data_IF_920435579615
#
_entry.id   IF_920435579615
#
_cell.length_a   1.000
_cell.length_b   1.000
_cell.length_c   1.000
_cell.angle_alpha   90.00
_cell.angle_beta   90.00
_cell.angle_gamma   90.00
#
_symmetry.space_group_name_H-M   'P 1'
#
loop_
_entity.id
_entity.type
_entity.pdbx_description
1 polymer ?
#
# COMPACT_ATOMS: atom_id res chain seq x y z
N UNK A 1 22.31 4.55 -29.90
CA UNK A 1 22.57 4.68 -28.39
C UNK A 1 21.21 4.91 -27.67
N UNK A 2 20.60 3.56 -27.56
CA UNK A 2 19.45 3.96 -25.93
C UNK A 2 19.65 5.03 -25.10
N UNK A 3 19.16 6.21 -25.44
CA UNK A 3 18.87 7.07 -24.25
C UNK A 3 19.16 6.82 -22.36
N UNK A 4 19.88 7.41 -22.44
CA UNK A 4 20.30 7.27 -20.09
C UNK A 4 19.12 6.93 -19.12
N UNK A 5 18.22 8.11 -19.92
CA UNK A 5 17.19 8.71 -19.38
C UNK A 5 16.10 7.27 -19.98
N UNK A 6 15.67 6.70 -20.64
CA UNK A 6 15.19 5.65 -21.32
C UNK A 6 15.30 4.42 -20.39
N UNK A 7 16.35 4.08 -20.15
CA UNK A 7 17.15 3.00 -19.42
C UNK A 7 16.75 3.14 -17.64
N UNK A 8 16.81 4.36 -17.17
CA UNK A 8 16.42 4.31 -15.63
C UNK A 8 14.63 4.96 -15.63
N UNK A 9 13.90 5.23 -16.29
CA UNK A 9 12.71 5.32 -16.38
C UNK A 9 12.04 3.73 -16.63
N UNK A 10 12.73 2.78 -17.32
CA UNK A 10 12.38 1.65 -17.47
C UNK A 10 12.56 0.75 -16.31
N UNK A 11 13.95 0.92 -15.58
CA UNK A 11 14.17 0.88 -14.21
C UNK A 11 13.11 1.01 -13.40
N UNK A 12 12.90 2.38 -12.93
CA UNK A 12 11.85 2.68 -12.43
C UNK A 12 10.43 2.59 -12.38
N UNK A 13 9.95 2.01 -13.45
CA UNK A 13 8.62 1.70 -13.62
C UNK A 13 8.61 0.11 -13.18
N UNK A 14 9.77 -1.12 -13.52
CA UNK A 14 10.10 -2.09 -13.22
C UNK A 14 9.85 -1.83 -11.91
N UNK A 15 10.55 -1.36 -11.06
CA UNK A 15 10.51 -1.65 -9.27
C UNK A 15 9.42 -1.26 -8.55
N UNK A 16 8.60 -0.24 -9.05
CA UNK A 16 7.64 0.21 -8.67
C UNK A 16 6.37 -0.90 -9.24
N UNK A 17 6.14 -1.42 -10.20
CA UNK A 17 5.85 -2.69 -10.58
C UNK A 17 5.76 -4.00 -10.07
N UNK A 18 7.23 -4.00 -9.75
CA UNK A 18 7.61 -5.19 -9.07
C UNK A 18 7.36 -5.26 -7.36
N UNK A 19 7.39 -4.09 -7.19
CA UNK A 19 6.93 -3.67 -5.43
C UNK A 19 5.18 -3.91 -5.43
N UNK A 20 4.17 -2.97 -6.55
CA UNK A 20 2.78 -3.36 -6.48
C UNK A 20 2.60 -4.68 -6.78
N UNK A 21 3.44 -5.92 -7.41
CA UNK A 21 2.81 -6.92 -7.66
C UNK A 21 3.21 -7.85 -6.55
N UNK A 22 3.63 -7.16 -5.68
CA UNK A 22 4.49 -7.98 -4.14
C UNK A 22 3.12 -8.10 -2.98
N UNK A 23 2.84 -6.66 -3.27
CA UNK A 23 2.11 -5.65 -2.24
C UNK A 23 0.49 -6.54 -2.60
N UNK A 24 0.10 -6.40 -3.99
CA UNK A 24 -1.18 -7.74 -4.63
C UNK A 24 -1.37 -9.00 -4.09
N UNK A 25 -0.21 -9.47 -4.11
CA UNK A 25 0.29 -11.03 -3.98
C UNK A 25 -0.20 -11.28 -2.66
N UNK A 26 0.32 -9.94 -1.35
CA UNK A 26 0.13 -10.01 0.36
C UNK A 26 -1.60 -9.55 0.41
N UNK A 27 -2.18 -8.56 -0.39
CA UNK A 27 -3.85 -8.48 0.10
C UNK A 27 -4.55 -9.81 -0.45
N UNK A 28 -4.07 -10.83 -1.94
CA UNK A 28 -4.28 -11.89 -1.63
C UNK A 28 -4.53 -12.61 -0.80
N UNK A 29 -3.51 -13.04 -0.15
CA UNK A 29 -3.25 -13.85 0.99
C UNK A 29 -4.06 -13.33 2.29
N UNK A 30 -4.11 -12.18 2.28
CA UNK A 30 -4.45 -11.86 3.88
C UNK A 30 -6.19 -11.94 3.25
N UNK A 31 -6.71 -11.17 2.57
CA UNK A 31 -7.89 -11.56 1.87
C UNK A 31 -8.59 -13.15 2.05
N UNK A 32 -7.76 -14.34 1.38
CA UNK A 32 -7.93 -15.88 1.38
C UNK A 32 -7.97 -15.72 3.14
N UNK A 33 -6.65 -15.56 4.48
CA UNK A 33 -6.69 -15.54 5.85
C UNK A 33 -7.87 -15.15 5.90
N UNK A 34 -8.38 -14.13 6.05
CA UNK A 34 -9.20 -13.01 6.67
C UNK A 34 -10.54 -14.03 6.13
N UNK A 35 -11.11 -13.94 4.77
CA UNK A 35 -12.34 -14.72 4.81
C UNK A 35 -12.15 -16.82 5.41
N UNK A 36 -11.44 -16.67 5.50
CA UNK A 36 -11.17 -18.03 6.08
C UNK A 36 -11.56 -18.07 7.66
N UNK A 37 -11.27 -17.17 8.26
CA UNK A 37 -11.43 -16.70 9.76
C UNK A 37 -12.74 -16.36 10.03
N UNK A 38 -13.59 -15.58 9.34
CA UNK A 38 -14.81 -14.94 8.91
C UNK A 38 -15.82 -16.20 8.63
N UNK A 39 -15.20 -17.45 7.86
CA UNK A 39 -16.49 -18.42 7.67
C UNK A 39 -16.08 -19.10 8.76
N UNK A 40 -15.28 -19.47 10.12
CA UNK A 40 -14.93 -19.84 10.98
C UNK A 40 -16.05 -19.30 12.12
N UNK A 41 -16.03 -18.09 12.05
CA UNK A 41 -17.33 -17.52 12.86
C UNK A 41 -18.21 -17.05 12.67
N UNK A 42 -18.32 -17.16 11.05
CA UNK A 42 -20.16 -17.40 10.75
C UNK A 42 -20.52 -18.84 11.11
N UNK A 43 -19.36 -19.90 10.87
CA UNK A 43 -19.83 -21.36 10.63
C UNK A 43 -20.53 -20.93 12.47
N UNK A 44 -19.69 -20.54 13.69
CA UNK A 44 -20.05 -21.03 14.62
C UNK A 44 -21.73 -20.41 15.23
N UNK A 45 -21.88 -18.89 14.67
CA UNK A 45 -23.18 -18.31 14.97
C UNK A 45 -24.02 -18.76 14.34
N UNK A 46 -23.95 -19.74 13.24
CA UNK A 46 -24.81 -20.68 12.76
C UNK A 46 -25.27 -21.59 13.15
N UNK A 47 -24.39 -22.22 13.76
CA UNK A 47 -24.92 -23.37 14.67
C UNK A 47 -25.77 -22.89 15.52
N UNK A 48 -25.03 -21.87 16.63
CA UNK A 48 -26.08 -21.30 17.93
C UNK A 48 -27.42 -21.08 17.19
N UNK A 49 -27.02 -20.02 16.03
CA UNK A 49 -28.81 -19.43 15.97
C UNK A 49 -29.42 -21.15 15.01
N UNK A 50 -29.03 -22.14 15.09
CA UNK A 50 -30.15 -23.14 14.41
C UNK A 50 -29.77 -23.13 12.71
N UNK A 51 -28.90 -22.01 12.00
CA UNK A 51 -28.93 -22.25 10.79
C UNK A 51 -28.25 -22.59 9.80
N UNK A 52 -27.41 -23.68 10.92
CA UNK A 52 -26.34 -25.01 10.25
C UNK A 52 -26.70 -25.31 8.77
N UNK A 53 -27.90 -25.88 8.15
CA UNK A 53 -28.19 -26.28 7.19
C UNK A 53 -28.33 -24.89 5.62
N UNK A 54 -29.09 -23.93 6.18
CA UNK A 54 -28.88 -22.58 5.36
C UNK A 54 -27.45 -22.00 5.55
N UNK A 55 -26.46 -22.10 6.21
CA UNK A 55 -25.56 -21.67 5.67
C UNK A 55 -24.24 -22.83 5.21
N UNK A 56 -24.04 -23.77 5.17
CA UNK A 56 -24.20 -24.87 4.53
C UNK A 56 -23.99 -24.45 2.96
N UNK A 57 -25.70 -24.24 2.56
CA UNK A 57 -26.66 -23.97 1.02
C UNK A 57 -25.33 -22.81 0.87
N UNK A 58 -25.10 -21.74 1.80
CA UNK A 58 -24.80 -20.46 1.09
C UNK A 58 -23.70 -20.61 0.78
N UNK A 59 -23.24 -20.98 1.77
CA UNK A 59 -21.04 -21.11 1.47
C UNK A 59 -20.81 -21.46 0.42
N UNK A 60 -21.82 -22.99 0.39
CA UNK A 60 -21.07 -23.79 -0.88
C UNK A 60 -21.50 -23.38 -1.93
N UNK A 61 -22.65 -22.36 -2.14
CA UNK A 61 -23.11 -22.00 -3.54
C UNK A 61 -21.74 -20.38 -3.92
N UNK A 62 -21.58 -20.12 -3.19
CA UNK A 62 -20.82 -18.80 -2.83
C UNK A 62 -19.09 -20.06 -3.50
N UNK A 63 -18.96 -21.06 -2.86
CA UNK A 63 -17.81 -21.04 -3.28
C UNK A 63 -17.38 -21.94 -4.62
N UNK A 64 -18.67 -22.36 -5.30
CA UNK A 64 -18.93 -22.88 -6.25
C UNK A 64 -19.17 -22.23 -7.51
N UNK A 65 -19.47 -20.49 -6.91
CA UNK A 65 -19.60 -19.69 -8.16
C UNK A 65 -18.59 -18.93 -7.91
N UNK A 66 -17.81 -19.47 -9.78
CA UNK A 66 -16.84 -19.40 -10.26
C UNK A 66 -16.75 -17.53 -10.61
N UNK A 67 -17.30 -17.20 -10.49
CA UNK A 67 -17.77 -15.24 -10.40
C UNK A 67 -17.38 -14.59 -9.09
N UNK A 68 -17.52 -15.27 -7.82
CA UNK A 68 -17.46 -14.86 -6.61
C UNK A 68 -15.65 -14.95 -6.34
N UNK A 69 -15.63 -16.59 -6.80
CA UNK A 69 -14.19 -16.64 -6.96
C UNK A 69 -13.32 -15.76 -7.61
N UNK A 70 -13.85 -15.28 -8.61
CA UNK A 70 -13.04 -14.12 -9.98
C UNK A 70 -12.91 -13.02 -9.22
N UNK A 71 -13.79 -12.76 -8.64
CA UNK A 71 -14.15 -11.33 -7.93
C UNK A 71 -13.05 -10.85 -6.37
N UNK A 72 -13.61 -11.87 -6.05
CA UNK A 72 -12.30 -12.02 -4.44
C UNK A 72 -11.15 -12.46 -5.01
N UNK A 73 -10.62 -13.82 -5.22
CA UNK A 73 -9.49 -13.90 -5.85
C UNK A 73 -9.05 -14.06 -7.49
N UNK A 74 -9.44 -14.07 -8.47
CA UNK A 74 -9.66 -14.64 -9.58
C UNK A 74 -9.04 -13.43 -10.72
N UNK A 75 -9.09 -13.80 -11.90
CA UNK A 75 -8.26 -13.24 -13.12
C UNK A 75 -8.81 -11.86 -13.52
N UNK A 76 -10.00 -11.73 -12.60
CA UNK A 76 -11.02 -10.52 -12.17
C UNK A 76 -10.87 -8.88 -11.31
N UNK A 77 -9.34 -8.96 -11.26
CA UNK A 77 -9.18 -7.87 -10.74
C UNK A 77 -9.75 -6.62 -10.41
N UNK A 78 -10.27 -6.58 -9.25
CA UNK A 78 -11.55 -5.70 -8.61
C UNK A 78 -10.63 -5.28 -7.24
N UNK A 79 -11.28 -6.58 -6.25
CA UNK A 79 -11.28 -6.30 -5.08
C UNK A 79 -9.19 -6.17 -4.36
N UNK A 80 -9.01 -7.44 -4.49
CA UNK A 80 -7.38 -7.44 -4.25
C UNK A 80 -6.50 -6.54 -4.92
N UNK A 81 -7.02 -5.86 -6.24
CA UNK A 81 -6.02 -4.94 -6.92
C UNK A 81 -6.89 -3.77 -6.38
N UNK A 82 -8.06 -3.58 -6.21
CA UNK A 82 -8.35 -2.27 -5.49
C UNK A 82 -7.57 -2.06 -4.49
N UNK A 83 -7.49 -2.68 -3.59
CA UNK A 83 -6.66 -2.70 -2.38
C UNK A 83 -5.07 -2.88 -2.17
N UNK A 84 -4.59 -3.28 -3.31
CA UNK A 84 -3.24 -3.45 -3.51
C UNK A 84 -2.94 -1.82 -4.25
N UNK A 85 -3.37 -1.29 -4.77
CA UNK A 85 -3.29 0.14 -5.76
C UNK A 85 -3.39 1.22 -4.33
N UNK A 86 -4.60 0.99 -3.76
CA UNK A 86 -5.00 1.86 -2.19
C UNK A 86 -3.31 1.16 -1.36
N UNK A 87 -3.73 0.69 -1.10
CA UNK A 87 -1.93 0.52 0.10
C UNK A 87 -0.77 0.68 -0.85
N UNK A 88 -0.55 0.70 -2.00
CA UNK A 88 0.73 0.49 -2.50
C UNK A 88 0.96 2.21 -2.88
N UNK A 89 -0.56 3.55 -2.73
CA UNK A 89 -0.53 4.86 -2.52
C UNK A 89 0.16 4.61 -1.44
N UNK A 90 -0.69 4.48 -0.90
CA UNK A 90 -0.22 4.88 0.80
C UNK A 90 0.86 4.91 1.40
N UNK A 91 1.34 3.41 0.79
CA UNK A 91 3.05 3.66 1.36
C UNK A 91 4.03 4.27 0.41
N UNK A 92 3.76 4.04 -0.96
CA UNK A 92 4.62 5.44 -1.44
C UNK A 92 4.45 6.48 -1.48
N UNK A 93 3.12 7.11 -0.36
CA UNK A 93 3.15 8.40 -0.24
C UNK A 93 3.58 8.88 0.93
N UNK A 94 4.29 7.71 1.95
CA UNK A 94 5.07 7.81 3.08
C UNK A 94 6.66 9.07 2.53
N UNK A 95 6.93 8.57 1.54
CA UNK A 95 8.82 8.89 1.12
C UNK A 95 8.21 10.79 1.06
N UNK A 96 7.29 11.22 -0.14
CA UNK A 96 6.90 12.73 -0.08
C UNK A 96 6.78 13.18 1.39
N UNK A 97 6.10 12.29 1.92
CA UNK A 97 4.55 12.76 2.80
C UNK A 97 5.94 12.81 4.09
N UNK A 98 7.05 12.40 4.42
CA UNK A 98 8.12 12.99 5.54
C UNK A 98 8.50 14.25 4.99
N UNK A 99 8.60 14.70 3.96
CA UNK A 99 9.39 16.41 3.63
C UNK A 99 7.94 16.71 4.05
N UNK A 100 7.07 16.77 3.76
CA UNK A 100 5.39 17.54 4.06
C UNK A 100 5.32 17.44 5.03
N UNK A 101 5.50 16.94 6.30
CA UNK A 101 5.42 16.81 7.58
C UNK A 101 6.53 17.57 7.86
N UNK A 102 7.77 17.51 7.56
CA UNK A 102 8.85 18.24 7.94
C UNK A 102 8.40 19.78 7.86
N UNK A 103 7.98 20.18 6.77
CA UNK A 103 7.55 21.67 6.34
C UNK A 103 6.80 22.16 7.34
N UNK A 104 5.73 21.25 7.45
CA UNK A 104 4.41 21.36 8.69
C UNK A 104 5.17 21.81 9.87
N UNK A 105 6.12 21.19 10.67
CA UNK A 105 6.64 20.47 11.55
C UNK A 105 7.26 22.44 11.76
N UNK A 106 7.89 22.78 10.93
CA UNK A 106 8.77 23.98 10.81
C UNK A 106 7.71 24.86 10.70
N UNK A 107 6.89 25.23 10.06
CA UNK A 107 5.74 26.17 10.29
C UNK A 107 4.88 26.38 11.33
N UNK A 108 4.85 25.40 11.82
CA UNK A 108 3.70 25.19 13.37
C UNK A 108 5.52 25.51 14.46
N UNK A 109 6.75 25.22 14.29
CA UNK A 109 7.53 26.11 15.20
C UNK A 109 7.80 27.50 14.91
N UNK A 110 7.82 28.33 13.86
CA UNK A 110 7.90 29.49 13.67
C UNK A 110 6.53 30.08 13.52
N UNK A 111 5.27 29.89 13.12
CA UNK A 111 3.93 30.58 13.10
C UNK A 111 3.04 30.30 14.66
N UNK A 112 2.56 31.47 15.11
CA UNK A 112 1.89 30.67 16.31
C UNK A 112 0.30 30.16 16.02
N UNK A 113 0.29 30.25 14.45
CA UNK A 113 -1.28 29.91 13.84
C UNK A 113 -0.67 29.59 12.52
N UNK A 114 -0.68 28.67 12.03
CA UNK A 114 -0.72 28.34 10.84
C UNK A 114 -1.81 27.91 10.35
N UNK A 115 -2.67 29.06 9.04
CA UNK A 115 -3.94 28.77 8.53
C UNK A 115 -3.96 27.59 7.76
N UNK A 116 -5.22 26.86 8.17
CA UNK A 116 -5.59 25.41 7.52
C UNK A 116 -5.47 25.40 6.19
N UNK A 117 -5.94 26.28 5.36
CA UNK A 117 -5.30 26.68 3.75
C UNK A 117 -3.61 26.14 3.85
N UNK A 118 -2.80 26.28 4.46
CA UNK A 118 -1.54 26.21 4.44
C UNK A 118 -1.14 24.67 4.83
N UNK A 119 -1.84 24.46 5.85
CA UNK A 119 -1.24 22.97 6.23
C UNK A 119 -1.92 21.95 5.37
N UNK A 120 -2.87 22.35 4.27
CA UNK A 120 -3.62 21.46 3.51
C UNK A 120 -2.50 21.86 1.95
N UNK A 121 -1.81 22.56 1.51
CA UNK A 121 -0.90 23.17 0.86
C UNK A 121 0.24 22.56 0.95
N UNK A 122 0.99 22.53 2.57
CA UNK A 122 1.91 21.87 2.92
C UNK A 122 2.19 20.18 2.82
N UNK A 123 1.21 19.74 3.09
CA UNK A 123 0.75 18.39 3.19
C UNK A 123 0.80 17.71 1.95
N UNK A 124 -0.53 18.63 1.12
CA UNK A 124 -0.43 18.42 -0.64
C UNK A 124 0.56 18.55 -1.63
N UNK A 125 1.03 19.70 -1.53
CA UNK A 125 1.99 19.90 -2.87
C UNK A 125 2.90 18.62 -2.81
N UNK A 126 3.70 18.27 -1.47
CA UNK A 126 4.68 17.50 -1.92
C UNK A 126 4.41 16.46 -2.23
N UNK A 127 3.41 15.28 -1.53
CA UNK A 127 2.54 14.10 -1.48
C UNK A 127 2.82 14.09 -2.81
N UNK A 128 1.32 15.02 -3.57
CA UNK A 128 1.01 14.92 -4.88
C UNK A 128 2.11 14.75 -6.13
N UNK A 129 3.16 15.87 -6.06
CA UNK A 129 4.15 16.35 -6.69
C UNK A 129 4.87 14.96 -6.81
N UNK A 130 5.51 14.24 -5.42
CA UNK A 130 6.13 13.43 -4.94
C UNK A 130 4.99 11.84 -5.78
N UNK A 131 3.93 11.85 -6.09
CA UNK A 131 3.35 10.73 -5.95
C UNK A 131 3.09 10.49 -7.71
N UNK A 132 3.61 11.64 -8.76
CA UNK A 132 3.22 11.80 -9.93
C UNK A 132 4.26 10.75 -10.82
N UNK A 133 5.52 10.79 -10.50
CA UNK A 133 6.44 9.56 -10.99
C UNK A 133 5.67 7.96 -10.66
N UNK A 134 5.20 7.76 -9.40
CA UNK A 134 4.94 6.51 -9.32
C UNK A 134 3.46 6.47 -10.02
N UNK A 135 2.31 7.38 -9.99
CA UNK A 135 1.70 7.59 -10.71
C UNK A 135 1.59 6.96 -12.41
N UNK A 136 2.89 7.52 -12.93
CA UNK A 136 2.89 7.10 -14.25
C UNK A 136 4.04 5.79 -14.36
N UNK A 137 4.13 5.47 -13.70
CA UNK A 137 5.11 4.01 -13.66
C UNK A 137 4.14 2.65 -13.64
N UNK A 138 2.95 2.91 -12.47
CA UNK A 138 1.84 1.70 -12.03
C UNK A 138 0.87 2.22 -12.77
N UNK A 139 0.01 3.02 -12.44
CA UNK A 139 -1.42 3.17 -12.81
C UNK A 139 -1.69 3.64 -14.29
N UNK A 140 -1.02 4.42 -14.56
CA UNK A 140 -0.63 5.14 -16.32
C UNK A 140 -1.09 3.79 -17.35
N UNK A 141 -2.22 3.87 -18.19
CA UNK A 141 -2.64 2.93 -19.25
C UNK A 141 -2.76 1.61 -18.65
N UNK A 142 -3.06 1.73 -16.92
CA UNK A 142 -3.10 -0.01 -16.60
C UNK A 142 -1.76 -0.96 -16.41
N UNK A 143 -0.67 -0.31 -16.48
CA UNK A 143 0.71 -1.06 -16.32
C UNK A 143 0.70 -1.61 -15.55
N UNK A 144 0.76 -2.16 -14.33
CA UNK A 144 0.09 -3.06 -13.54
C UNK A 144 -0.03 -4.18 -13.70
N UNK A 145 -1.18 -4.41 -14.95
CA UNK A 145 -2.04 -5.50 -14.64
C UNK A 145 -1.09 -6.05 -16.30
N UNK A 146 -0.29 -5.49 -16.99
CA UNK A 146 0.94 -6.29 -18.07
C UNK A 146 2.04 -6.83 -17.25
N UNK A 147 2.78 -6.00 -16.03
CA UNK A 147 3.32 -5.96 -15.27
C UNK A 147 3.39 -7.95 -14.61
N UNK A 148 2.10 -7.48 -14.30
CA UNK A 148 1.59 -8.57 -13.32
C UNK A 148 1.51 -9.81 -13.54
N UNK A 149 1.42 -9.73 -15.45
CA UNK A 149 1.34 -10.88 -16.24
C UNK A 149 2.33 -11.70 -16.11
N UNK A 150 3.47 -10.48 -16.25
CA UNK A 150 4.98 -10.52 -16.47
C UNK A 150 5.94 -11.37 -15.33
N UNK A 151 5.51 -10.78 -14.59
CA UNK A 151 5.77 -11.25 -13.02
C UNK A 151 5.59 -12.74 -12.43
N UNK A 152 4.33 -13.01 -13.22
CA UNK A 152 3.46 -14.16 -12.25
C UNK A 152 4.37 -15.64 -12.93
N UNK A 153 5.16 -15.51 -14.16
CA UNK A 153 6.20 -16.14 -14.65
C UNK A 153 7.67 -16.08 -14.25
N UNK A 154 7.13 -15.42 -13.56
CA UNK A 154 9.27 -15.46 -12.82
C UNK A 154 9.52 -16.61 -11.71
N UNK A 155 10.28 -16.93 -11.73
CA UNK A 155 11.07 -17.86 -10.75
C UNK A 155 11.00 -17.58 -9.27
N UNK A 156 10.98 -18.60 -8.42
CA UNK A 156 10.51 -18.56 -7.06
C UNK A 156 12.42 -17.23 -6.42
N UNK A 157 12.93 -17.31 -7.08
CA UNK A 157 14.12 -16.96 -6.16
C UNK A 157 14.08 -15.39 -6.75
N UNK A 158 13.48 -14.66 -7.30
CA UNK A 158 13.02 -13.52 -7.85
C UNK A 158 11.88 -13.31 -7.40
N UNK A 159 10.84 -14.37 -6.75
CA UNK A 159 9.62 -14.25 -5.94
C UNK A 159 10.41 -13.82 -4.38
N UNK A 160 10.79 -14.58 -4.05
CA UNK A 160 11.66 -14.01 -2.58
C UNK A 160 12.49 -12.81 -2.35
N UNK A 161 13.44 -12.61 -3.73
CA UNK A 161 13.95 -11.19 -3.69
C UNK A 161 12.98 -10.26 -3.08
N UNK A 162 12.10 -9.75 -4.50
CA UNK A 162 10.84 -9.22 -4.61
C UNK A 162 10.22 -8.72 -3.33
N UNK A 163 9.17 -9.94 -2.47
CA UNK A 163 8.64 -10.18 -1.29
C UNK A 163 9.52 -9.44 0.00
N UNK A 164 10.98 -9.90 -0.23
CA UNK A 164 12.24 -9.05 0.79
C UNK A 164 11.88 -7.41 0.71
N UNK A 165 12.40 -7.12 -0.55
CA UNK A 165 12.56 -5.54 -1.08
C UNK A 165 11.13 -4.60 -0.65
N UNK A 166 9.97 -5.30 -1.12
CA UNK A 166 8.85 -5.10 -0.66
C UNK A 166 8.52 -4.88 0.80
N UNK A 167 9.17 -5.94 2.03
CA UNK A 167 9.26 -5.57 2.83
C UNK A 167 9.69 -4.49 4.15
N UNK A 168 10.71 -4.34 2.88
CA UNK A 168 11.81 -3.09 3.75
C UNK A 168 11.27 -1.95 2.82
N UNK A 169 10.59 -1.86 1.87
CA UNK A 169 9.86 -0.68 1.12
C UNK A 169 8.56 -0.45 2.51
N UNK A 170 7.83 -1.24 3.06
CA UNK A 170 6.91 -1.05 3.61
C UNK A 170 6.54 -0.34 4.50
N UNK A 171 7.89 -1.09 5.51
CA UNK A 171 9.07 -0.81 6.75
C UNK A 171 9.46 0.57 6.95
N UNK A 172 9.89 1.32 5.54
CA UNK A 172 10.47 2.23 5.79
C UNK A 172 9.49 3.25 5.42
N UNK A 173 8.27 3.49 4.81
CA UNK A 173 7.17 3.94 4.57
C UNK A 173 6.39 4.10 5.91
N UNK A 174 6.41 2.97 6.56
CA UNK A 174 5.60 3.70 7.97
C UNK A 174 6.30 4.49 8.55
N UNK A 175 7.85 4.22 8.73
CA UNK A 175 9.00 4.60 9.91
C UNK A 175 8.72 6.64 9.00
N UNK A 176 8.66 6.51 7.67
CA UNK A 176 8.52 7.68 7.37
C UNK A 176 7.55 8.51 7.83
N UNK A 177 6.15 7.78 7.36
CA UNK A 177 5.25 8.58 7.91
C UNK A 177 4.73 8.84 9.73
N UNK A 178 5.23 7.74 10.58
CA UNK A 178 5.46 7.99 12.02
C UNK A 178 6.10 9.27 12.56
N UNK A 179 7.41 9.39 11.96
CA UNK A 179 8.42 9.80 11.94
C UNK A 179 7.87 11.93 11.66
N UNK A 180 7.39 11.34 10.89
CA UNK A 180 6.88 12.99 9.74
C UNK A 180 5.81 13.57 10.52
N UNK A 181 4.97 12.06 11.16
CA UNK A 181 3.63 12.91 12.35
C UNK A 181 4.21 13.26 13.25
N UNK A 182 5.47 13.12 13.75
CA UNK A 182 5.93 13.23 15.47
C UNK A 182 6.63 14.90 14.94
N UNK A 183 7.02 14.97 13.65
CA UNK A 183 7.95 16.33 13.54
C UNK A 183 6.74 17.16 12.80
N UNK A 184 5.60 17.15 12.80
CA UNK A 184 4.15 17.71 12.63
C UNK A 184 3.35 18.21 13.89
N UNK A 185 3.75 17.04 15.03
CA UNK A 185 2.67 17.82 16.25
C UNK A 185 3.83 18.12 16.93
N UNK A 186 4.90 18.09 17.23
CA UNK A 186 5.82 18.30 18.27
C UNK A 186 7.08 19.37 17.58
N UNK A 187 6.85 19.72 16.44
CA UNK A 187 7.98 20.28 15.86
C UNK A 187 9.75 20.19 16.21
N UNK A 188 10.79 20.57 15.27
CA UNK A 188 11.27 19.84 15.05
C UNK A 188 12.26 19.98 16.40
N UNK A 189 12.07 20.32 17.90
CA UNK A 189 12.01 20.72 19.07
C UNK A 189 12.30 19.38 19.71
N UNK A 190 10.90 18.27 19.92
CA UNK A 190 11.01 16.67 20.53
C UNK A 190 11.82 16.06 19.75
N UNK A 191 11.74 15.70 18.44
CA UNK A 191 12.99 15.14 17.85
C UNK A 191 14.49 15.25 18.22
N UNK A 192 15.24 16.32 18.43
CA UNK A 192 16.47 17.18 18.89
C UNK A 192 16.16 16.16 20.26
N UNK A 193 15.36 16.08 21.10
CA UNK A 193 15.10 15.78 22.26
C UNK A 193 15.11 14.03 22.36
N UNK A 194 14.51 13.51 21.69
CA UNK A 194 14.54 11.96 21.37
C UNK A 194 15.51 11.37 20.95
N UNK A 195 16.27 11.97 19.99
CA UNK A 195 17.50 11.79 19.07
C UNK A 195 18.92 12.02 20.55
N UNK A 196 19.30 12.95 21.35
CA UNK A 196 19.90 13.49 22.13
C UNK A 196 19.76 12.16 23.63
N UNK A 197 18.34 11.95 23.65
CA UNK A 197 18.24 10.67 24.56
C UNK A 197 18.67 9.34 24.44
N UNK A 198 18.47 9.46 23.55
CA UNK A 198 19.39 7.68 22.86
C UNK A 198 20.49 7.12 22.45
N UNK A 199 21.46 8.94 22.45
CA UNK A 199 22.98 8.65 22.60
C UNK A 199 23.02 9.20 24.20
#
# INVERSE_FOLDING_TARGET
>A
MANKDSKYKYKFEYCMNALHYCIYKGEVWLNYKVERQVYRLIKVLSIILGLKKYYERRVKKFHDDKKNQDYLYGKKIELSVGEANSTFGFLYSGYPGLLSFILLGIANGICENVKEIVVIILLGLPIGLGYIPAYKAVFSNDKYLKYHKKFKKKDEQWHKKWKWITIVFCIISLFFTTIGGVCAIGGIQEIIQIIRHSY
#
